data_IF_212850246831
#
_entry.id   IF_212850246831
#
_cell.length_a   1.000
_cell.length_b   1.000
_cell.length_c   1.000
_cell.angle_alpha   90.00
_cell.angle_beta   90.00
_cell.angle_gamma   90.00
#
_symmetry.space_group_name_H-M   'P 1'
#
loop_
_entity.id
_entity.type
_entity.pdbx_description
1 polymer ?
#
# COMPACT_ATOMS: atom_id res chain seq x y z
N UNK A 1 -11.10 -18.16 -1.57
CA UNK A 1 -12.62 -17.33 -1.44
C UNK A 1 -12.88 -16.14 -0.67
N UNK A 2 -13.65 -15.26 -1.01
CA UNK A 2 -13.86 -14.03 -0.64
C UNK A 2 -15.77 -14.07 -0.64
N UNK A 3 -16.21 -13.59 0.36
CA UNK A 3 -17.44 -12.67 0.11
C UNK A 3 -17.40 -10.96 0.04
N UNK A 4 -18.08 -10.52 -1.09
CA UNK A 4 -18.06 -8.79 -1.05
C UNK A 4 -19.63 -8.58 -1.11
N UNK A 5 -20.13 -7.59 0.48
CA UNK A 5 -21.16 -6.96 -0.07
C UNK A 5 -20.49 -5.58 -0.18
N UNK A 6 -21.59 -4.77 -1.15
CA UNK A 6 -21.37 -3.44 -1.78
C UNK A 6 -22.72 -2.53 -1.52
N UNK A 7 -22.83 -1.45 -0.56
CA UNK A 7 -23.98 -0.83 -1.08
C UNK A 7 -25.39 -0.86 0.18
N UNK A 8 -24.55 -1.33 1.55
CA UNK A 8 -25.85 -1.73 1.95
C UNK A 8 -26.27 -0.76 3.04
N UNK A 9 -26.95 0.25 2.80
CA UNK A 9 -27.70 0.95 3.35
C UNK A 9 -26.44 2.12 3.59
N UNK A 10 -25.51 2.32 4.79
CA UNK A 10 -24.61 3.28 5.25
C UNK A 10 -23.14 2.91 5.09
N UNK A 11 -23.06 0.59 4.87
CA UNK A 11 -21.76 -0.19 4.74
C UNK A 11 -21.70 0.26 3.05
N UNK A 12 -20.77 1.09 3.10
CA UNK A 12 -20.13 0.83 1.41
C UNK A 12 -19.77 -0.44 0.98
N UNK A 13 -18.99 -1.30 1.88
CA UNK A 13 -18.13 -2.36 1.42
C UNK A 13 -18.13 -3.29 2.62
N UNK A 14 -18.71 -4.43 2.71
CA UNK A 14 -18.35 -5.28 3.42
C UNK A 14 -17.90 -6.54 2.70
N UNK A 15 -16.35 -7.23 2.88
CA UNK A 15 -15.64 -7.89 2.69
C UNK A 15 -15.42 -9.12 3.31
N UNK A 16 -15.13 -10.05 3.33
CA UNK A 16 -15.04 -11.63 4.41
C UNK A 16 -13.68 -12.47 3.46
N UNK A 17 -13.20 -12.81 3.99
CA UNK A 17 -11.94 -13.82 3.45
C UNK A 17 -10.97 -13.16 2.72
N UNK A 18 -10.72 -13.61 1.75
CA UNK A 18 -9.65 -12.60 0.86
C UNK A 18 -9.31 -11.91 0.20
N UNK A 19 -8.88 -10.65 0.94
CA UNK A 19 -9.16 -9.28 0.20
C UNK A 19 -8.17 -8.39 -0.19
N UNK A 20 -7.93 -7.43 -0.90
CA UNK A 20 -6.95 -6.96 -1.35
C UNK A 20 -7.23 -5.40 -1.18
N UNK A 21 -6.18 -5.06 -0.13
CA UNK A 21 -6.25 -3.55 0.22
C UNK A 21 -5.33 -2.22 -0.17
N UNK A 22 -6.22 -1.02 -0.71
CA UNK A 22 -5.01 0.08 -1.31
C UNK A 22 -5.27 1.10 -0.35
N UNK A 23 -4.60 1.60 0.37
CA UNK A 23 -4.76 3.10 1.01
C UNK A 23 -4.05 4.07 0.89
N UNK A 24 -4.27 5.38 0.38
CA UNK A 24 -3.63 6.32 -0.05
C UNK A 24 -2.74 6.75 -1.30
N UNK A 25 -1.80 6.89 -1.59
CA UNK A 25 -0.46 6.42 -2.55
C UNK A 25 0.27 5.69 -2.65
N UNK A 26 -0.09 4.58 -1.17
CA UNK A 26 -0.14 3.24 -1.48
C UNK A 26 1.80 3.12 -0.14
N UNK A 27 2.05 4.06 0.25
CA UNK A 27 3.22 4.37 1.20
C UNK A 27 3.19 2.99 2.38
N UNK A 28 1.96 3.04 3.00
CA UNK A 28 2.07 2.09 3.98
C UNK A 28 1.17 0.95 4.11
N UNK A 29 0.59 0.80 2.80
CA UNK A 29 -0.32 -0.40 2.34
C UNK A 29 -1.34 -0.17 1.08
N UNK A 30 -0.14 -1.20 0.43
CA UNK A 30 -1.00 -1.90 -0.54
C UNK A 30 -0.94 -3.00 -1.66
N UNK A 31 -1.93 -3.80 -1.04
CA UNK A 31 -1.85 -5.24 -1.85
C UNK A 31 -1.97 -5.47 -3.29
N UNK A 32 -2.69 -4.67 -3.72
CA UNK A 32 -3.24 -4.28 -5.33
C UNK A 32 -2.25 -4.55 -5.92
N UNK A 33 -2.39 -5.10 -7.62
CA UNK A 33 -1.44 -5.36 -8.85
C UNK A 33 -0.59 -3.78 -8.99
N UNK A 34 0.68 -3.54 -8.80
CA UNK A 34 1.12 -2.62 -9.71
C UNK A 34 0.92 -2.06 -11.05
N UNK A 35 0.28 -1.08 -11.64
CA UNK A 35 0.69 -0.61 -12.89
C UNK A 35 2.04 -0.54 -12.98
N UNK A 36 2.43 -0.66 -14.53
CA UNK A 36 3.77 -0.13 -14.66
C UNK A 36 3.89 1.15 -14.67
N UNK A 37 5.15 1.88 -14.21
CA UNK A 37 5.60 3.68 -13.13
C UNK A 37 4.86 4.36 -14.41
N UNK A 38 4.61 4.22 -16.03
CA UNK A 38 3.59 5.45 -16.97
C UNK A 38 2.64 5.06 -16.32
N UNK A 39 1.69 4.05 -16.34
CA UNK A 39 0.41 4.24 -15.61
C UNK A 39 0.23 4.61 -14.00
N UNK A 40 1.36 4.22 -13.04
CA UNK A 40 1.11 4.85 -11.77
C UNK A 40 1.13 5.95 -11.69
N UNK A 41 2.13 7.41 -12.65
CA UNK A 41 2.34 8.71 -12.57
C UNK A 41 0.97 9.02 -13.41
N UNK A 42 0.24 8.89 -14.39
CA UNK A 42 -1.06 9.00 -14.97
C UNK A 42 -2.40 8.90 -13.67
N UNK A 43 -2.55 8.15 -12.85
CA UNK A 43 -3.25 7.43 -12.01
C UNK A 43 -3.44 8.18 -10.73
N UNK A 44 -2.12 8.73 -10.27
CA UNK A 44 -1.61 8.78 -8.70
C UNK A 44 -2.52 10.32 -8.74
N UNK A 45 -2.86 10.90 -9.13
CA UNK A 45 -4.19 12.37 -9.10
C UNK A 45 -5.39 11.48 -8.39
N UNK A 46 -5.66 10.39 -8.92
CA UNK A 46 -6.82 9.85 -9.43
C UNK A 46 -7.71 8.80 -8.16
N UNK A 47 -6.82 8.88 -7.62
CA UNK A 47 -6.48 7.27 -6.39
C UNK A 47 -6.44 7.66 -5.01
N UNK A 48 -7.09 8.48 -4.63
CA UNK A 48 -6.54 8.90 -2.77
C UNK A 48 -7.25 8.21 -1.75
N UNK A 49 -7.86 7.34 -1.82
CA UNK A 49 -9.01 6.56 -1.27
C UNK A 49 -9.01 4.78 -0.70
N UNK A 50 -8.93 4.68 0.67
CA UNK A 50 -9.57 3.29 0.84
C UNK A 50 -10.23 2.46 0.50
N UNK A 51 -9.74 1.53 -0.64
CA UNK A 51 -9.94 0.88 -1.29
C UNK A 51 -9.99 -0.89 -1.10
N UNK A 52 -11.50 -1.30 -1.15
CA UNK A 52 -11.02 -2.91 -0.93
C UNK A 52 -11.70 -3.55 -1.77
N UNK A 53 -10.68 -4.48 -2.13
CA UNK A 53 -11.45 -5.44 -3.54
C UNK A 53 -10.97 -7.04 -2.94
N UNK A 54 -12.17 -7.82 -3.57
CA UNK A 54 -12.67 -9.30 -2.88
C UNK A 54 -11.16 -9.92 -3.98
N UNK A 55 -10.04 -10.52 -3.38
CA UNK A 55 -8.85 -11.18 -4.32
C UNK A 55 -9.64 -12.75 -4.49
N UNK A 56 -9.67 -12.59 -6.44
CA UNK A 56 -9.83 -13.30 -7.27
C UNK A 56 -8.69 -13.60 -8.20
N UNK A 57 -7.69 -13.52 -7.77
CA UNK A 57 -6.41 -13.88 -8.44
C UNK A 57 -6.01 -14.91 -8.23
N UNK A 58 -4.93 -15.77 -8.64
CA UNK A 58 -4.01 -17.35 -8.14
C UNK A 58 -3.23 -17.59 -7.64
N UNK A 59 -2.91 -15.77 -7.70
CA UNK A 59 -1.81 -15.49 -7.04
C UNK A 59 -1.95 -15.56 -5.01
N UNK A 60 -0.74 -16.55 -4.40
CA UNK A 60 -0.98 -17.29 -3.09
C UNK A 60 -0.38 -16.11 -2.15
N UNK A 61 0.25 -15.16 -2.57
CA UNK A 61 1.04 -14.27 -1.97
C UNK A 61 0.48 -12.86 -1.74
N UNK A 62 -0.08 -11.92 -2.31
CA UNK A 62 -0.29 -10.54 -2.37
C UNK A 62 -1.94 -10.08 -1.62
N UNK A 63 -2.03 -10.95 -0.83
CA UNK A 63 -3.36 -10.82 0.01
C UNK A 63 -3.68 -10.67 1.41
N UNK A 64 -4.68 -9.92 1.93
CA UNK A 64 -4.70 -9.91 3.01
C UNK A 64 -6.45 -11.02 3.50
N UNK A 65 -6.45 -11.72 4.63
CA UNK A 65 -7.26 -13.02 4.81
C UNK A 65 -8.06 -12.51 6.28
N UNK A 66 -9.49 -12.39 5.95
CA UNK A 66 -9.76 -11.72 7.18
C UNK A 66 -11.05 -10.86 6.83
N UNK A 67 -11.49 -10.03 7.67
CA UNK A 67 -12.71 -8.87 7.56
C UNK A 67 -12.05 -7.32 7.09
N UNK A 68 -12.82 -7.19 6.88
CA UNK A 68 -12.67 -5.44 6.19
C UNK A 68 -14.18 -4.85 5.92
N UNK A 69 -14.49 -3.56 6.40
CA UNK A 69 -15.81 -3.14 6.20
C UNK A 69 -15.13 -1.43 5.65
N UNK A 70 -16.01 -0.78 5.03
CA UNK A 70 -16.09 0.74 4.91
C UNK A 70 -17.66 0.96 5.34
N UNK A 71 -17.70 2.04 5.90
CA UNK A 71 -19.18 2.39 6.77
C UNK A 71 -18.85 3.94 6.26
N UNK A 72 -20.01 4.20 6.00
CA UNK A 72 -20.18 5.88 5.84
C UNK A 72 -21.29 6.58 6.80
N UNK A 73 -20.34 7.14 7.81
CA UNK A 73 -21.08 8.00 9.08
C UNK A 73 -21.84 9.42 8.61
N UNK A 74 -21.32 10.64 7.99
CA UNK A 74 -22.12 11.14 7.08
C UNK A 74 -21.46 11.30 5.85
N UNK A 75 -22.54 12.22 4.85
CA UNK A 75 -22.20 12.62 3.54
C UNK A 75 -20.60 13.27 3.65
N UNK A 76 -19.33 12.34 3.02
CA UNK A 76 -17.97 12.51 2.93
C UNK A 76 -17.50 11.90 4.21
N UNK A 77 -17.62 11.48 4.85
CA UNK A 77 -16.64 11.02 6.06
C UNK A 77 -17.04 9.28 6.00
N UNK A 78 -16.05 8.58 5.79
CA UNK A 78 -16.15 7.29 5.63
C UNK A 78 -14.97 6.84 6.26
N UNK A 79 -15.46 5.57 7.21
CA UNK A 79 -14.34 4.78 8.21
C UNK A 79 -14.06 3.33 7.66
N UNK A 80 -12.99 3.06 7.98
CA UNK A 80 -12.69 1.81 7.45
C UNK A 80 -12.15 1.10 8.42
N UNK A 81 -12.00 0.05 8.83
CA UNK A 81 -11.69 -1.06 9.46
C UNK A 81 -11.30 -2.07 9.01
N UNK A 82 -10.17 -2.68 9.00
CA UNK A 82 -9.60 -4.12 8.52
C UNK A 82 -8.87 -4.68 9.36
N UNK A 83 -9.35 -6.12 9.32
CA UNK A 83 -8.55 -7.29 9.78
C UNK A 83 -7.83 -8.02 8.90
N UNK A 84 -6.34 -8.97 9.41
CA UNK A 84 -6.44 -9.96 8.50
C UNK A 84 -5.34 -10.87 9.19
N UNK A 85 -5.54 -11.97 9.38
CA UNK A 85 -4.75 -13.33 9.66
C UNK A 85 -4.75 -14.29 8.74
N UNK A 86 -3.28 -14.34 8.61
CA UNK A 86 -2.62 -15.38 7.04
C UNK A 86 -1.68 -16.12 7.61
N UNK A 87 -1.21 -17.48 7.13
CA UNK A 87 -0.33 -18.18 7.28
C UNK A 87 0.72 -17.71 5.79
N UNK A 88 2.19 -17.38 6.29
CA UNK A 88 3.08 -16.91 5.41
C UNK A 88 3.97 -18.03 4.64
N UNK A 89 4.62 -17.66 3.73
CA UNK A 89 5.52 -18.20 3.23
C UNK A 89 6.91 -17.41 3.54
N UNK A 90 8.32 -18.51 4.25
CA UNK A 90 9.31 -17.48 4.69
C UNK A 90 10.37 -18.43 4.61
N UNK A 91 11.56 -17.95 4.65
CA UNK A 91 13.47 -18.22 4.58
C UNK A 91 13.26 -18.42 5.96
N UNK A 92 13.59 -19.44 7.03
CA UNK A 92 13.40 -19.41 8.26
C UNK A 92 14.94 -19.04 8.61
N UNK A 93 15.79 -18.43 9.89
CA UNK A 93 17.28 -18.45 9.87
C UNK A 93 17.43 -19.84 10.32
N UNK A 94 18.97 -20.65 10.30
CA UNK A 94 19.36 -21.34 10.56
C UNK A 94 19.07 -22.10 12.11
N UNK A 95 18.75 -21.67 13.27
CA UNK A 95 18.54 -22.05 13.96
C UNK A 95 16.46 -22.47 14.60
N UNK A 96 15.95 -21.85 13.50
CA UNK A 96 14.59 -21.71 13.08
C UNK A 96 13.55 -20.48 14.17
N UNK A 97 14.54 -19.99 14.60
CA UNK A 97 13.96 -19.06 15.75
C UNK A 97 13.66 -17.62 15.08
N UNK A 98 13.77 -17.70 13.44
CA UNK A 98 13.06 -16.23 13.63
C UNK A 98 13.06 -16.35 11.69
N UNK A 99 12.58 -15.26 11.38
CA UNK A 99 11.84 -14.65 9.83
C UNK A 99 13.28 -13.99 9.12
N UNK A 100 14.04 -14.55 8.16
CA UNK A 100 15.14 -14.00 7.65
C UNK A 100 14.80 -13.38 6.36
N UNK A 101 13.42 -14.03 5.71
CA UNK A 101 12.57 -13.58 4.09
C UNK A 101 11.64 -13.59 4.22
N UNK A 102 10.61 -12.96 3.72
CA UNK A 102 9.29 -12.85 3.80
C UNK A 102 9.11 -13.27 2.24
N UNK A 103 8.95 -14.85 1.82
CA UNK A 103 8.64 -14.90 0.33
C UNK A 103 7.13 -14.62 -0.07
N UNK A 104 7.65 -13.61 -1.35
CA UNK A 104 6.03 -12.71 -1.82
C UNK A 104 5.73 -13.75 -3.43
N UNK A 105 6.42 -14.76 -3.53
CA UNK A 105 6.32 -15.44 -5.20
C UNK A 105 5.18 -16.41 -5.10
N UNK A 106 4.93 -17.18 -3.93
CA UNK A 106 4.13 -17.86 -3.42
C UNK A 106 4.09 -19.29 -4.51
N UNK A 107 5.35 -19.27 -4.97
CA UNK A 107 5.73 -20.69 -5.48
C UNK A 107 5.93 -22.10 -5.05
N UNK A 108 5.49 -23.34 -5.42
CA UNK A 108 5.88 -24.41 -4.50
C UNK A 108 6.09 -25.51 -5.43
N UNK A 109 7.12 -25.18 -6.27
CA UNK A 109 7.82 -26.56 -6.92
C UNK A 109 8.58 -27.39 -7.10
N UNK A 110 9.47 -26.48 -6.11
CA UNK A 110 10.27 -28.07 -5.31
C UNK A 110 10.43 -27.89 -3.96
N UNK A 111 11.02 -28.90 -3.82
CA UNK A 111 10.87 -29.57 -2.50
C UNK A 111 11.75 -28.25 -1.17
N UNK A 112 12.69 -27.64 -1.32
CA UNK A 112 13.14 -26.53 -1.00
C UNK A 112 11.99 -25.12 -0.89
N UNK A 113 11.10 -24.62 -1.93
CA UNK A 113 10.09 -24.06 -1.87
C UNK A 113 8.85 -24.52 -1.45
N UNK A 114 8.39 -25.69 -1.01
CA UNK A 114 7.62 -26.38 -0.78
C UNK A 114 7.70 -26.73 1.38
N UNK A 115 9.11 -27.04 1.61
CA UNK A 115 9.75 -26.26 2.95
C UNK A 115 9.52 -24.84 3.53
N UNK A 116 9.71 -24.00 2.72
CA UNK A 116 9.08 -22.76 3.34
C UNK A 116 7.51 -21.96 3.40
N UNK A 117 6.65 -23.21 2.83
CA UNK A 117 5.44 -22.56 2.57
C UNK A 117 4.98 -22.71 3.84
N UNK A 118 4.21 -21.44 4.78
CA UNK A 118 3.17 -21.49 5.50
C UNK A 118 4.32 -21.77 6.98
N UNK A 119 5.29 -20.92 7.03
CA UNK A 119 6.05 -21.57 8.16
C UNK A 119 5.91 -20.81 9.28
N UNK A 120 5.40 -19.52 9.02
CA UNK A 120 5.03 -18.51 9.91
C UNK A 120 3.84 -18.10 10.05
N UNK A 121 3.35 -17.05 10.59
CA UNK A 121 1.77 -16.57 10.68
C UNK A 121 1.77 -14.75 10.74
N UNK A 122 1.11 -14.27 10.28
CA UNK A 122 1.19 -12.74 10.42
C UNK A 122 -0.47 -12.20 10.57
N UNK A 123 -0.52 -11.38 11.60
CA UNK A 123 -1.35 -10.58 12.58
C UNK A 123 -1.72 -9.33 11.59
N UNK A 124 -2.61 -8.18 11.25
CA UNK A 124 -2.87 -7.24 10.90
C UNK A 124 -4.08 -6.60 11.36
N UNK A 125 -3.80 -5.60 11.95
CA UNK A 125 -5.17 -5.00 12.38
C UNK A 125 -4.94 -3.62 12.15
N UNK A 126 -6.19 -2.49 11.40
CA UNK A 126 -5.72 -0.91 11.24
C UNK A 126 -7.23 -0.76 10.81
N UNK A 127 -7.19 0.71 10.54
CA UNK A 127 -8.16 1.84 10.23
C UNK A 127 -7.77 3.01 9.42
N UNK A 128 -9.02 3.14 8.75
CA UNK A 128 -8.77 4.62 7.89
C UNK A 128 -9.87 5.44 8.20
N UNK A 129 -9.53 6.75 8.03
CA UNK A 129 -10.71 7.81 8.18
C UNK A 129 -10.47 8.50 7.07
N UNK A 130 -11.67 8.69 6.39
CA UNK A 130 -11.32 9.67 5.31
C UNK A 130 -12.43 11.02 5.07
N UNK A 131 -12.58 11.72 4.89
CA UNK A 131 -13.13 13.08 4.63
C UNK A 131 -13.07 13.77 3.31
N UNK A 132 -13.94 14.03 2.47
CA UNK A 132 -13.91 14.62 1.30
C UNK A 132 -15.33 15.34 0.96
N UNK A 133 -14.90 16.72 0.69
CA UNK A 133 -15.86 18.19 0.46
C UNK A 133 -15.13 19.04 -0.40
N UNK A 134 -15.82 18.88 -1.77
CA UNK A 134 -15.85 20.16 -2.22
C UNK A 134 -14.40 19.80 -3.44
N UNK A 135 -14.32 18.73 -3.55
CA UNK A 135 -12.93 18.47 -4.44
C UNK A 135 -11.86 18.00 -3.42
N UNK A 136 -11.67 18.56 -1.92
CA UNK A 136 -10.54 18.05 -0.79
C UNK A 136 -10.86 17.04 -0.67
N UNK A 137 -9.92 16.14 -0.29
CA UNK A 137 -9.77 15.14 0.86
C UNK A 137 -8.57 14.82 1.41
N UNK A 138 -8.85 14.51 2.77
CA UNK A 138 -8.03 14.42 3.81
C UNK A 138 -8.49 12.89 4.66
N UNK A 139 -7.26 12.11 4.21
CA UNK A 139 -7.37 10.56 5.14
C UNK A 139 -5.89 10.56 6.08
N UNK A 140 -6.69 9.80 7.90
CA UNK A 140 -5.79 9.18 7.91
C UNK A 140 -5.49 7.66 8.11
N UNK A 141 -4.73 6.87 8.42
CA UNK A 141 -4.46 5.57 8.12
C UNK A 141 -3.29 4.94 9.31
N UNK A 142 -3.99 4.42 10.13
CA UNK A 142 -2.83 3.81 11.11
C UNK A 142 -3.25 1.75 10.75
N UNK A 143 -2.34 1.14 11.38
CA UNK A 143 -2.04 -0.14 11.11
C UNK A 143 -1.09 -1.01 12.10
N UNK A 144 -1.08 -1.74 12.89
CA UNK A 144 -0.67 -2.53 13.52
C UNK A 144 -0.23 -3.79 13.19
N UNK A 145 0.80 -4.44 13.04
CA UNK A 145 1.31 -6.01 12.30
C UNK A 145 2.23 -6.89 13.58
N UNK A 146 1.73 -7.71 13.55
CA UNK A 146 2.90 -8.82 13.99
C UNK A 146 2.45 -10.06 13.76
N UNK A 147 4.18 -11.03 13.66
CA UNK A 147 4.46 -12.25 13.06
C UNK A 147 4.80 -12.84 14.51
N UNK A 148 4.20 -14.12 13.96
CA UNK A 148 4.55 -15.69 14.79
C UNK A 148 6.14 -15.88 15.23
N UNK A 149 6.82 -15.25 14.63
CA UNK A 149 8.63 -14.89 14.76
C UNK A 149 8.61 -13.68 14.70
N UNK A 150 9.97 -14.00 14.95
CA UNK A 150 10.86 -12.43 14.52
C UNK A 150 11.23 -12.01 13.41
N UNK A 151 11.15 -11.29 12.58
CA UNK A 151 12.23 -10.95 11.84
C UNK A 151 13.60 -10.44 12.40
N UNK A 152 14.68 -11.03 11.49
CA UNK A 152 15.78 -11.12 11.62
C UNK A 152 16.74 -11.37 10.00
N UNK A 153 16.46 -9.99 9.48
CA UNK A 153 17.34 -9.69 8.36
C UNK A 153 18.73 -10.30 8.63
N UNK A 154 19.45 -10.29 7.60
CA UNK A 154 20.96 -10.88 7.62
C UNK A 154 21.50 -8.70 7.23
N UNK A 155 22.37 -8.09 8.03
CA UNK A 155 22.09 -6.90 7.89
C UNK A 155 23.33 -6.94 7.58
N UNK A 156 24.25 -7.34 7.15
CA UNK A 156 25.83 -7.39 6.41
C UNK A 156 25.50 -6.48 4.95
N UNK A 157 24.68 -6.96 4.73
CA UNK A 157 24.32 -5.88 3.09
C UNK A 157 24.06 -4.83 3.51
N UNK A 158 24.70 -3.93 2.88
CA UNK A 158 24.20 -2.15 2.92
C UNK A 158 22.99 -1.94 2.29
N UNK A 159 22.25 -2.70 1.74
CA UNK A 159 20.78 -1.96 1.15
C UNK A 159 19.85 -2.51 2.48
N UNK A 160 19.95 -3.96 3.41
CA UNK A 160 19.34 -4.05 4.56
C UNK A 160 19.79 -3.62 5.57
N UNK A 161 20.68 -2.68 5.94
CA UNK A 161 20.95 -2.14 6.94
C UNK A 161 19.94 -1.74 7.92
N UNK A 162 18.47 -1.26 7.37
CA UNK A 162 17.86 -0.12 8.54
C UNK A 162 16.33 -1.80 7.65
N UNK A 163 16.62 -2.40 7.11
CA UNK A 163 15.49 -3.68 7.73
C UNK A 163 14.97 -3.60 8.46
N UNK A 164 13.34 -4.10 8.96
CA UNK A 164 13.25 -3.73 10.05
C UNK A 164 12.95 -5.52 11.13
N UNK A 165 13.21 -5.51 12.66
CA UNK A 165 14.00 -5.98 13.04
C UNK A 165 12.81 -6.39 14.21
N UNK A 166 12.55 -7.60 14.70
CA UNK A 166 11.41 -7.93 15.70
C UNK A 166 9.96 -8.38 15.11
N UNK A 167 9.03 -8.80 15.74
CA UNK A 167 7.81 -9.66 16.15
C UNK A 167 6.68 -8.43 15.55
N UNK A 168 6.83 -6.98 15.47
CA UNK A 168 5.93 -6.19 15.75
C UNK A 168 5.73 -4.89 15.67
N UNK A 169 5.28 -4.35 14.50
CA UNK A 169 5.12 -3.28 13.74
C UNK A 169 3.89 -1.97 13.67
N UNK A 170 4.41 -0.97 13.27
CA UNK A 170 3.24 0.02 12.91
C UNK A 170 3.77 0.96 12.20
N UNK A 171 2.33 1.45 11.06
CA UNK A 171 2.83 2.48 10.31
C UNK A 171 1.49 3.22 10.53
N UNK A 172 1.54 4.48 10.29
CA UNK A 172 0.92 5.72 9.95
C UNK A 172 0.92 6.17 9.01
N UNK A 173 -0.23 6.76 8.29
CA UNK A 173 -0.10 8.32 7.07
C UNK A 173 -1.30 8.99 7.37
N UNK A 174 -1.45 9.94 6.40
CA UNK A 174 -1.70 11.12 6.35
C UNK A 174 -1.88 11.00 4.69
N UNK A 175 -3.09 11.03 3.94
CA UNK A 175 -3.34 10.94 2.82
C UNK A 175 -4.15 12.45 2.96
N UNK A 176 -3.91 13.42 1.66
CA UNK A 176 -4.71 14.65 1.24
C UNK A 176 -4.75 14.96 -0.14
N UNK A 177 -5.44 15.77 -0.67
CA UNK A 177 -5.46 16.24 -1.76
C UNK A 177 -6.58 17.39 -2.50
N UNK A 178 -6.24 17.66 -3.80
CA UNK A 178 -7.64 18.22 -4.24
C UNK A 178 -7.91 18.12 -5.68
N UNK A 179 -9.15 18.00 -6.14
CA UNK A 179 -9.46 17.53 -7.54
C UNK A 179 -10.43 18.68 -7.69
N UNK A 180 -9.98 19.22 -9.10
CA UNK A 180 -11.43 20.01 -9.92
C UNK A 180 -10.91 19.84 -11.20
N UNK A 181 -11.59 20.73 -11.78
CA UNK A 181 -11.69 20.52 -13.43
C UNK A 181 -10.09 20.55 -14.17
N UNK A 182 -9.44 21.28 -14.12
CA UNK A 182 -7.98 21.21 -14.43
C UNK A 182 -6.98 21.17 -13.19
N UNK A 183 -7.04 21.01 -12.13
CA UNK A 183 -6.25 21.21 -11.50
C UNK A 183 -6.58 19.77 -10.32
N UNK A 184 -5.51 18.27 -10.48
CA UNK A 184 -4.97 17.38 -9.66
C UNK A 184 -4.35 17.25 -8.84
N UNK A 185 -4.42 17.52 -7.53
CA UNK A 185 -3.33 17.61 -6.22
C UNK A 185 -3.49 16.20 -5.36
N UNK A 186 -2.53 15.55 -5.38
CA UNK A 186 -2.28 14.25 -3.79
C UNK A 186 -0.89 14.03 -3.56
N UNK A 187 -1.04 13.60 -2.28
CA UNK A 187 -0.20 13.23 -1.26
C UNK A 187 -0.42 12.58 -0.23
N UNK A 188 0.84 11.59 0.07
CA UNK A 188 0.96 10.91 1.57
C UNK A 188 2.33 10.96 1.80
N UNK A 189 1.86 11.31 3.06
CA UNK A 189 2.89 11.55 3.71
C UNK A 189 2.91 10.15 5.14
N UNK A 190 3.55 9.41 5.93
CA UNK A 190 4.16 7.79 6.29
C UNK A 190 4.96 8.06 7.17
N UNK A 191 4.74 7.49 8.23
CA UNK A 191 5.72 7.02 9.75
C UNK A 191 5.67 5.89 9.84
N UNK A 192 6.31 5.62 10.76
CA UNK A 192 6.03 4.30 11.79
C UNK A 192 7.24 3.89 12.83
N UNK A 193 7.28 2.63 13.23
CA UNK A 193 8.43 2.10 14.17
C UNK A 193 9.31 2.66 13.76
N UNK A 194 10.32 2.76 12.59
CA UNK A 194 11.39 3.18 12.19
C UNK A 194 11.91 4.62 12.46
N UNK A 195 10.79 5.43 12.81
CA UNK A 195 11.00 7.51 13.33
C UNK A 195 11.26 8.04 12.29
N UNK A 196 11.04 7.49 10.92
CA UNK A 196 11.43 8.27 10.18
C UNK A 196 10.28 8.48 8.93
N UNK A 197 10.58 9.31 7.98
CA UNK A 197 9.16 9.96 7.05
C UNK A 197 9.42 9.22 5.94
N UNK A 198 8.35 9.12 4.90
CA UNK A 198 8.43 8.88 3.46
C UNK A 198 6.68 9.68 2.98
N UNK A 199 7.20 10.54 1.87
CA UNK A 199 6.20 11.33 1.27
C UNK A 199 6.16 11.19 -0.33
N UNK A 200 5.08 11.01 -0.61
CA UNK A 200 4.80 11.24 -2.14
C UNK A 200 3.89 12.25 -2.97
N UNK A 201 4.05 13.31 -3.75
CA UNK A 201 3.29 14.79 -4.10
C UNK A 201 3.46 14.11 -5.73
N UNK A 202 1.79 14.36 -5.82
CA UNK A 202 1.88 14.66 -7.39
C UNK A 202 1.15 15.68 -7.55
N UNK A 203 1.02 16.63 -9.04
CA UNK A 203 0.27 17.48 -9.00
C UNK A 203 0.23 17.08 -10.64
N UNK A 204 -1.18 17.36 -10.87
CA UNK A 204 -1.65 17.32 -12.40
C UNK A 204 -2.58 18.24 -13.32
N UNK A 205 -1.45 19.14 -13.76
CA UNK A 205 -2.75 20.51 -14.66
C UNK A 205 -3.01 20.23 -15.70
N UNK A 206 -4.42 20.22 -16.45
CA UNK A 206 -4.76 20.60 -17.75
C UNK A 206 -4.78 21.83 -18.00
N UNK A 207 -3.96 21.99 -18.78
CA UNK A 207 -3.17 23.18 -19.65
C UNK A 207 -4.25 23.50 -20.90
N UNK A 208 -4.39 22.68 -21.63
CA UNK A 208 -5.56 22.29 -22.21
C UNK A 208 -6.57 21.33 -22.92
N UNK A 209 -7.36 20.70 -23.52
CA UNK A 209 -8.10 19.66 -23.64
C UNK A 209 -6.82 18.58 -24.33
N UNK A 210 -6.17 19.09 -24.48
CA UNK A 210 -5.62 18.19 -25.17
C UNK A 210 -3.66 18.10 -24.75
N UNK A 211 -3.77 19.09 -23.88
CA UNK A 211 -2.04 19.18 -23.05
C UNK A 211 -2.36 18.98 -21.53
N UNK A 212 -1.93 18.39 -21.02
CA UNK A 212 -1.49 18.06 -19.70
C UNK A 212 0.17 17.96 -19.06
N UNK A 213 -0.17 19.04 -18.14
CA UNK A 213 1.91 18.63 -17.17
C UNK A 213 1.38 17.84 -15.90
N UNK A 214 2.22 17.03 -15.44
CA UNK A 214 2.41 16.12 -14.25
C UNK A 214 3.90 16.91 -13.78
N UNK A 215 3.75 17.18 -12.25
CA UNK A 215 4.75 17.12 -11.66
C UNK A 215 4.79 15.88 -10.42
N UNK A 216 5.85 15.13 -10.12
CA UNK A 216 5.94 14.24 -8.67
C UNK A 216 6.91 14.49 -8.35
N UNK A 217 6.78 14.44 -7.01
CA UNK A 217 8.26 14.67 -6.08
C UNK A 217 7.79 13.29 -5.25
N UNK A 218 9.07 12.83 -4.84
CA UNK A 218 8.98 11.30 -3.64
C UNK A 218 10.27 11.74 -2.99
N UNK A 219 9.87 11.59 -1.50
CA UNK A 219 11.61 11.65 -0.88
C UNK A 219 10.70 10.77 0.60
N UNK A 220 12.24 9.18 -0.05
CA UNK A 220 11.95 8.06 1.18
C UNK A 220 13.15 8.24 1.72
N UNK A 221 13.10 8.64 3.40
CA UNK A 221 14.32 8.15 4.22
C UNK A 221 14.72 6.62 4.14
N UNK A 222 16.09 7.11 4.04
CA UNK A 222 16.88 5.72 3.90
C UNK A 222 16.37 4.68 5.25
N UNK A 223 15.75 5.19 6.56
CA UNK A 223 15.54 4.49 7.37
C UNK A 223 14.01 3.92 7.15
N UNK A 224 13.23 4.67 6.43
CA UNK A 224 11.60 4.08 6.42
C UNK A 224 11.38 2.95 5.78
N UNK A 225 10.52 2.42 6.51
CA UNK A 225 9.74 1.04 5.99
C UNK A 225 8.39 0.75 6.27
N UNK A 226 8.04 0.02 5.16
CA UNK A 226 6.59 -0.43 5.41
C UNK A 226 6.29 -1.71 5.01
N UNK A 227 6.23 -3.18 5.68
CA UNK A 227 6.33 -4.30 4.91
C UNK A 227 5.31 -4.43 3.96
N UNK A 228 4.29 -3.68 3.85
CA UNK A 228 3.17 -3.97 2.79
C UNK A 228 3.06 -2.62 1.93
N UNK A 229 3.96 -2.08 1.95
CA UNK A 229 3.80 -0.70 0.77
C UNK A 229 4.29 -1.18 -0.38
N UNK A 230 3.52 -0.42 -1.20
CA UNK A 230 3.49 -1.16 -2.93
C UNK A 230 3.44 0.75 -3.68
N UNK A 231 4.34 1.77 -3.90
CA UNK A 231 4.26 3.03 -4.24
C UNK A 231 4.98 3.34 -5.22
N UNK A 232 4.99 4.18 -5.92
CA UNK A 232 5.68 4.86 -6.67
C UNK A 232 7.55 5.04 -6.44
N UNK A 233 8.51 4.01 -6.98
CA UNK A 233 9.29 3.75 -6.16
C UNK A 233 10.42 3.23 -7.70
N UNK A 234 11.71 3.41 -7.66
CA UNK A 234 12.56 2.68 -9.10
C UNK A 234 12.61 1.50 -8.48
N UNK A 235 13.47 1.35 -6.54
CA UNK A 235 13.63 0.19 -6.59
C UNK A 235 12.07 -1.17 -6.13
N UNK A 236 12.47 -2.43 -5.26
CA UNK A 236 11.20 -2.63 -4.90
C UNK A 236 11.00 -2.37 -3.82
N UNK A 237 11.45 -1.38 -3.02
CA UNK A 237 10.56 -1.20 -2.04
C UNK A 237 10.79 0.63 -1.66
N UNK A 238 10.09 1.04 -0.97
CA UNK A 238 9.48 2.54 -0.45
C UNK A 238 10.34 2.71 0.40
N UNK A 239 12.27 2.97 -0.09
CA UNK A 239 13.45 3.50 0.80
C UNK A 239 14.11 4.26 0.39
N UNK A 240 14.69 4.58 0.78
CA UNK A 240 16.40 5.72 0.41
C UNK A 240 15.81 5.81 -1.11
N UNK A 241 14.90 6.51 -1.67
CA UNK A 241 14.78 7.21 -2.60
C UNK A 241 14.58 8.77 -2.53
N UNK A 242 15.12 9.73 -3.37
CA UNK A 242 14.53 11.35 -3.18
C UNK A 242 14.55 11.55 -4.65
N UNK A 243 13.69 11.85 -5.28
CA UNK A 243 13.04 12.42 -7.06
C UNK A 243 11.89 13.20 -7.14
N UNK A 244 12.34 13.98 -8.37
CA UNK A 244 11.45 14.81 -8.86
C UNK A 244 11.63 14.15 -10.49
N UNK A 245 9.59 14.29 -10.67
CA UNK A 245 9.39 13.34 -11.47
C UNK A 245 8.77 14.88 -12.96
N UNK A 246 9.05 15.26 -13.85
CA UNK A 246 8.31 16.20 -14.38
C UNK A 246 7.59 15.58 -16.03
N UNK A 247 6.62 15.57 -16.16
CA UNK A 247 6.28 14.69 -17.51
C UNK A 247 5.13 15.67 -17.83
N UNK A 248 4.86 15.39 -19.14
CA UNK A 248 3.47 16.01 -19.70
C UNK A 248 2.62 14.85 -20.67
N UNK A 249 1.04 14.86 -20.71
CA UNK A 249 0.76 14.34 -21.73
C UNK A 249 -0.07 15.03 -23.16
N UNK A 250 0.37 14.40 -24.10
CA UNK A 250 -0.31 15.81 -25.25
C UNK A 250 -1.44 14.90 -26.27
N UNK A 251 -2.15 14.53 -26.38
CA UNK A 251 -3.21 13.86 -27.21
C UNK A 251 -3.77 14.36 -28.23
N UNK A 252 -3.29 13.85 -29.61
CA UNK A 252 -3.36 14.55 -30.82
C UNK A 252 -4.37 13.82 -31.15
N UNK A 253 -5.31 14.46 -31.58
CA UNK A 253 -6.22 14.18 -32.65
C UNK A 253 -6.14 14.45 -33.75
N UNK A 254 -5.86 12.84 -34.66
CA UNK A 254 -6.31 12.80 -35.90
C UNK A 254 -7.59 12.92 -36.34
N UNK A 255 -7.77 13.76 -37.48
CA UNK A 255 -9.01 13.95 -37.97
C UNK A 255 -8.93 13.17 -39.48
#
# INVERSE_FOLDING_TARGET
>A
FYLQVKNLGRWKNITLGRYRLNVGLGLILNNDFGFGKLSALTSLGRSSSCIIRGHSSRSSANYLQGAAATYTLFKGLELTGFLSYRQIDATLSADGGGIKTILKTGLHRTVNEIAKQKVASNTLVGGNISYRHQGWHIGGTAFYTSFSLPLTPNKTQLYKRFAPEGNAFWNASISYGYISHRLTLSGETATGDCGSIATLNAASYLCSDHFTLMALHRFYSARYYSLFSNSFSEGSDVQDENGVYLGFTWIYAVF
#
